data_IF_539654480549
#
_entry.id   IF_539654480549
#
_cell.length_a   1.000
_cell.length_b   1.000
_cell.length_c   1.000
_cell.angle_alpha   90.00
_cell.angle_beta   90.00
_cell.angle_gamma   90.00
#
_symmetry.space_group_name_H-M   'P 1'
#
loop_
_entity.id
_entity.type
_entity.pdbx_description
1 polymer ?
#
# COMPACT_ATOMS: atom_id res chain seq x y z
N UNK A 1 10.68 19.74 -7.74
CA UNK A 1 9.63 18.20 -8.57
C UNK A 1 10.46 18.45 -9.83
N UNK A 2 10.91 17.51 -10.53
CA UNK A 2 11.27 17.40 -11.98
C UNK A 2 10.03 17.15 -13.02
N UNK A 3 10.04 17.71 -13.67
CA UNK A 3 8.81 17.94 -14.82
C UNK A 3 8.21 16.02 -15.11
N UNK A 4 9.13 15.03 -15.34
CA UNK A 4 9.43 13.63 -14.91
C UNK A 4 8.56 12.86 -14.30
N UNK A 5 8.55 13.02 -12.02
CA UNK A 5 8.05 12.58 -11.77
C UNK A 5 6.17 12.81 -11.43
N UNK A 6 6.31 14.16 -12.18
CA UNK A 6 4.77 14.82 -12.05
C UNK A 6 3.94 13.86 -13.23
N UNK A 7 4.73 14.24 -14.08
CA UNK A 7 3.90 12.87 -15.51
C UNK A 7 3.96 11.85 -15.19
N UNK A 8 4.82 11.50 -14.60
CA UNK A 8 4.92 10.12 -14.16
C UNK A 8 3.91 9.31 -13.14
N UNK A 9 3.98 10.15 -12.35
CA UNK A 9 2.50 9.87 -10.97
C UNK A 9 0.67 9.65 -11.79
N UNK A 10 0.66 10.83 -13.01
CA UNK A 10 -0.46 10.59 -13.26
C UNK A 10 -0.86 9.75 -14.18
N UNK A 11 0.19 9.41 -15.06
CA UNK A 11 0.30 8.15 -15.83
C UNK A 11 -0.11 6.51 -15.29
N UNK A 12 0.90 6.77 -14.22
CA UNK A 12 0.62 5.59 -13.62
C UNK A 12 -0.89 5.67 -13.13
N UNK A 13 -1.33 6.83 -12.39
CA UNK A 13 -2.73 6.47 -11.62
C UNK A 13 -3.98 6.32 -12.83
N UNK A 14 -3.61 7.17 -13.89
CA UNK A 14 -4.44 7.21 -15.12
C UNK A 14 -4.34 5.16 -15.29
N UNK A 15 -3.59 5.01 -15.91
CA UNK A 15 -3.05 3.82 -16.45
C UNK A 15 -4.30 2.64 -15.36
N UNK A 16 -3.65 2.81 -13.90
CA UNK A 16 -4.36 1.71 -12.66
C UNK A 16 -5.98 1.91 -12.97
N UNK A 17 -6.54 3.21 -13.11
CA UNK A 17 -7.92 3.43 -13.13
C UNK A 17 -9.15 3.09 -14.19
N UNK A 18 -7.71 3.10 -15.94
CA UNK A 18 -8.51 1.86 -16.78
C UNK A 18 -8.88 1.00 -16.80
N UNK A 19 -7.11 0.42 -16.33
CA UNK A 19 -6.92 -1.20 -15.80
C UNK A 19 -8.36 -1.58 -14.78
N UNK A 20 -8.80 -0.60 -13.69
CA UNK A 20 -9.75 -0.91 -13.06
C UNK A 20 -11.52 -0.64 -13.28
N UNK A 21 -11.45 -0.04 -14.22
CA UNK A 21 -12.67 0.18 -15.08
C UNK A 21 -13.06 -0.72 -15.98
N UNK A 22 -11.99 -1.13 -16.36
CA UNK A 22 -12.11 -2.53 -17.28
C UNK A 22 -12.52 -3.61 -16.54
N UNK A 23 -11.89 -3.89 -15.31
CA UNK A 23 -12.95 -4.59 -14.42
C UNK A 23 -14.01 -4.74 -14.38
N UNK A 24 -14.73 -3.71 -13.73
CA UNK A 24 -15.88 -3.31 -13.43
C UNK A 24 -16.76 -3.35 -14.37
N UNK A 25 -17.03 -3.11 -16.00
CA UNK A 25 -17.05 -3.04 -17.00
C UNK A 25 -17.13 -4.94 -17.25
N UNK A 26 -16.38 -5.62 -17.24
CA UNK A 26 -16.11 -6.89 -17.30
C UNK A 26 -16.96 -7.96 -16.41
N UNK A 27 -17.56 -7.17 -15.15
CA UNK A 27 -18.37 -8.13 -14.16
C UNK A 27 -17.62 -9.41 -13.71
N UNK A 28 -18.18 -8.93 -12.53
CA UNK A 28 -17.37 -10.51 -11.17
C UNK A 28 -18.40 -11.47 -11.68
N UNK A 29 -19.15 -11.49 -11.99
CA UNK A 29 -19.87 -13.19 -12.77
C UNK A 29 -18.63 -13.82 -14.36
N UNK A 30 -18.59 -12.33 -14.53
CA UNK A 30 -18.17 -13.61 -15.71
C UNK A 30 -16.77 -13.45 -15.44
N UNK A 31 -16.01 -12.86 -14.79
CA UNK A 31 -14.37 -13.27 -13.87
C UNK A 31 -14.53 -14.25 -13.43
N UNK A 32 -15.60 -14.79 -12.71
CA UNK A 32 -15.69 -16.22 -12.04
C UNK A 32 -15.67 -17.31 -12.81
N UNK A 33 -17.02 -17.21 -13.75
CA UNK A 33 -17.12 -18.49 -14.86
C UNK A 33 -15.42 -18.72 -15.49
N UNK A 34 -14.78 -17.57 -16.21
CA UNK A 34 -13.99 -18.02 -16.94
C UNK A 34 -12.61 -17.30 -16.65
N UNK A 35 -11.54 -18.42 -16.69
CA UNK A 35 -10.35 -18.20 -15.69
C UNK A 35 -9.45 -17.12 -17.04
N UNK A 36 -9.57 -17.86 -18.23
CA UNK A 36 -8.97 -16.87 -19.11
C UNK A 36 -9.27 -15.52 -19.21
N UNK A 37 -10.88 -15.46 -19.39
CA UNK A 37 -11.08 -13.61 -19.28
C UNK A 37 -10.31 -13.07 -18.11
N UNK A 38 -10.61 -13.86 -16.95
CA UNK A 38 -9.85 -12.79 -15.92
C UNK A 38 -8.70 -13.28 -15.48
N UNK A 39 -7.09 -13.29 -16.34
CA UNK A 39 -6.30 -13.54 -16.57
C UNK A 39 -5.45 -11.97 -17.33
N UNK A 40 -6.76 -12.14 -18.45
CA UNK A 40 -6.83 -11.01 -19.48
C UNK A 40 -7.07 -9.96 -18.98
N UNK A 41 -8.01 -9.65 -18.20
CA UNK A 41 -8.43 -8.40 -17.31
C UNK A 41 -7.90 -7.84 -15.86
N UNK A 42 -7.65 -8.76 -15.18
CA UNK A 42 -7.14 -8.57 -14.00
C UNK A 42 -5.78 -8.67 -13.49
N UNK A 43 -5.07 -9.28 -13.92
CA UNK A 43 -3.47 -9.63 -14.14
C UNK A 43 -3.24 -8.51 -14.95
N UNK A 44 -3.30 -7.36 -15.62
CA UNK A 44 -2.33 -6.43 -15.99
C UNK A 44 -2.49 -5.21 -15.12
N UNK A 45 -3.43 -5.20 -14.05
CA UNK A 45 -3.42 -4.60 -12.93
C UNK A 45 -2.79 -4.97 -11.87
N UNK A 46 -2.27 -6.50 -11.85
CA UNK A 46 -1.41 -6.94 -10.76
C UNK A 46 -0.07 -6.81 -10.96
N UNK A 47 0.25 -6.83 -12.72
CA UNK A 47 1.57 -6.37 -12.47
C UNK A 47 2.09 -4.96 -12.20
N UNK A 48 0.63 -3.64 -12.74
CA UNK A 48 0.86 -2.17 -12.09
C UNK A 48 1.24 -2.06 -10.80
N UNK A 49 0.55 -3.35 -10.51
CA UNK A 49 0.38 -2.91 -8.92
C UNK A 49 2.40 -3.34 -8.07
N UNK A 50 2.47 -4.53 -8.36
CA UNK A 50 3.80 -5.06 -8.65
C UNK A 50 4.85 -4.18 -9.03
N UNK A 51 4.58 -3.69 -9.73
CA UNK A 51 5.35 -2.69 -10.13
C UNK A 51 5.64 -1.33 -9.23
N UNK A 52 4.61 -0.76 -8.59
CA UNK A 52 4.35 0.26 -7.84
C UNK A 52 4.98 -0.44 -6.63
N UNK A 53 4.58 -1.21 -6.13
CA UNK A 53 5.16 -2.25 -4.91
C UNK A 53 7.02 -2.33 -5.05
N UNK A 54 7.34 -2.64 -5.85
CA UNK A 54 8.65 -2.81 -6.00
C UNK A 54 9.86 -1.34 -6.14
N UNK A 55 8.77 -0.63 -6.50
CA UNK A 55 9.55 1.17 -6.69
C UNK A 55 9.55 1.49 -5.21
N UNK A 56 8.19 1.27 -4.32
CA UNK A 56 8.00 1.71 -2.91
C UNK A 56 9.20 1.24 -2.19
N UNK A 57 9.38 -0.71 -2.16
CA UNK A 57 10.06 -0.94 -1.68
C UNK A 57 11.70 -0.16 -1.70
N UNK A 58 11.83 -0.09 -2.91
CA UNK A 58 13.54 0.45 -3.39
C UNK A 58 13.28 1.91 -2.68
N UNK A 59 12.31 2.49 -3.05
CA UNK A 59 12.68 3.88 -2.33
C UNK A 59 12.79 4.20 -1.02
N UNK A 60 11.74 3.03 -0.33
CA UNK A 60 11.97 3.40 1.69
C UNK A 60 12.95 2.51 1.48
N UNK A 61 14.13 1.50 1.26
CA UNK A 61 15.68 1.30 1.36
C UNK A 61 16.41 2.00 1.30
N UNK A 62 16.48 3.14 -0.14
CA UNK A 62 17.22 3.90 -0.39
C UNK A 62 16.94 5.03 0.59
N UNK A 63 15.79 5.32 0.99
CA UNK A 63 15.62 6.30 2.43
C UNK A 63 16.52 6.22 3.88
N UNK A 64 16.16 5.05 4.05
CA UNK A 64 16.84 4.21 4.96
C UNK A 64 17.93 4.30 4.95
N UNK A 65 19.16 3.66 3.97
CA UNK A 65 19.94 3.70 3.87
C UNK A 65 20.55 4.92 3.81
N UNK A 66 20.53 5.90 2.96
CA UNK A 66 20.64 7.23 2.78
C UNK A 66 20.64 8.32 4.41
N UNK A 67 19.35 7.86 5.09
CA UNK A 67 18.67 8.65 6.47
C UNK A 67 20.19 8.11 7.32
N UNK A 68 20.88 6.53 7.40
CA UNK A 68 21.28 6.13 8.23
C UNK A 68 23.33 6.45 7.87
N UNK A 69 23.48 6.52 6.74
CA UNK A 69 25.07 7.12 6.65
C UNK A 69 24.79 8.52 6.14
N UNK A 70 23.91 9.40 5.63
CA UNK A 70 24.28 10.93 5.39
C UNK A 70 23.29 11.48 6.26
N UNK A 71 22.40 11.17 6.58
CA UNK A 71 21.43 11.58 7.59
C UNK A 71 21.49 11.33 8.85
N UNK A 72 20.07 12.58 9.59
CA UNK A 72 19.60 12.61 11.11
C UNK A 72 19.76 10.84 11.69
N UNK A 73 20.57 10.75 11.77
CA UNK A 73 20.32 8.80 12.21
C UNK A 73 18.93 8.69 13.48
N UNK A 74 19.30 9.69 14.05
CA UNK A 74 18.40 9.71 15.22
C UNK A 74 16.67 9.62 14.85
N UNK A 75 16.28 10.70 13.79
CA UNK A 75 15.21 11.18 13.39
C UNK A 75 15.00 9.76 12.46
N UNK A 76 15.95 9.46 11.85
CA UNK A 76 16.23 7.87 10.57
C UNK A 76 15.14 6.75 11.72
N UNK A 77 15.66 6.76 12.92
CA UNK A 77 15.84 4.90 13.39
C UNK A 77 14.71 5.78 14.30
N UNK A 78 14.18 6.83 14.77
CA UNK A 78 12.55 6.55 15.19
C UNK A 78 11.41 6.81 14.20
N UNK A 79 11.95 7.32 12.98
CA UNK A 79 10.80 6.59 12.02
C UNK A 79 10.88 5.37 11.64
N UNK A 80 12.02 4.44 11.44
CA UNK A 80 12.46 3.08 11.62
C UNK A 80 11.17 2.32 12.52
N UNK A 81 11.65 2.78 13.80
CA UNK A 81 11.18 2.67 15.25
C UNK A 81 9.89 2.31 15.08
N UNK A 82 9.43 3.46 14.59
CA UNK A 82 7.63 3.76 15.14
C UNK A 82 6.83 2.88 13.68
N UNK A 83 7.63 3.08 12.54
CA UNK A 83 7.13 1.93 11.47
C UNK A 83 7.05 0.44 11.79
N UNK A 84 8.33 -0.22 12.19
CA UNK A 84 7.81 -1.51 13.15
C UNK A 84 6.80 -1.51 14.15
N UNK A 85 6.48 -0.99 14.98
CA UNK A 85 5.79 -0.86 16.49
C UNK A 85 4.52 -1.05 15.63
N UNK A 86 3.87 0.26 14.48
CA UNK A 86 2.79 0.00 14.09
C UNK A 86 3.00 -1.53 13.58
N UNK A 87 3.54 -1.73 12.88
CA UNK A 87 3.77 -3.29 11.52
C UNK A 87 3.13 -4.46 12.84
N UNK A 88 3.71 -4.93 13.88
CA UNK A 88 4.20 -5.15 15.21
C UNK A 88 2.57 -5.14 15.61
N UNK A 89 2.07 -4.00 15.99
CA UNK A 89 0.46 -3.93 16.46
C UNK A 89 -0.15 -4.29 15.56
N UNK A 90 -0.45 -4.42 14.01
CA UNK A 90 -1.01 -4.67 13.17
C UNK A 90 -0.83 -5.88 12.94
N UNK A 91 0.06 -6.77 12.76
CA UNK A 91 0.05 -8.44 13.12
C UNK A 91 -0.60 -9.27 14.26
N UNK A 92 -0.10 -8.51 15.22
CA UNK A 92 -1.13 -9.26 16.21
C UNK A 92 -2.69 -8.68 16.06
N UNK A 93 -2.84 -7.75 16.12
CA UNK A 93 -4.60 -7.58 15.87
C UNK A 93 -4.60 -8.59 14.58
N UNK A 94 -4.18 -8.74 13.43
CA UNK A 94 -4.58 -9.38 12.58
C UNK A 94 -4.72 -10.98 12.25
N UNK A 95 -5.73 -11.22 11.96
CA UNK A 95 -6.33 -12.92 11.59
C UNK A 95 -5.98 -13.29 10.20
N UNK A 96 -5.35 -14.51 10.41
CA UNK A 96 -5.43 -15.46 9.08
C UNK A 96 -6.30 -16.21 9.13
N UNK A 97 -6.89 -16.95 7.69
CA UNK A 97 -8.42 -17.75 7.48
C UNK A 97 -7.63 -18.16 6.25
N UNK A 98 -7.59 -19.50 6.01
CA UNK A 98 -6.99 -20.47 4.93
C UNK A 98 -7.92 -20.20 3.89
N UNK A 99 -7.76 -19.13 2.71
CA UNK A 99 -7.86 -18.89 1.49
C UNK A 99 -7.91 -19.53 0.48
N UNK A 100 -8.99 -19.96 -0.39
CA UNK A 100 -8.77 -20.66 -1.43
C UNK A 100 -8.63 -19.44 -2.50
N UNK A 101 -7.60 -19.60 -3.36
CA UNK A 101 -6.77 -18.46 -4.50
C UNK A 101 -7.13 -18.89 -5.77
N UNK A 102 -7.98 -18.28 -6.08
CA UNK A 102 -8.22 -18.41 -7.79
C UNK A 102 -7.88 -19.53 -8.85
N UNK A 103 -6.44 -19.16 -8.59
CA UNK A 103 -5.69 -20.61 -9.34
C UNK A 103 -5.33 -21.77 -9.05
N UNK A 104 -6.37 -22.42 -7.75
CA UNK A 104 -6.11 -23.77 -7.00
C UNK A 104 -5.65 -23.97 -6.10
N UNK A 105 -4.82 -22.65 -5.73
CA UNK A 105 -3.46 -22.93 -4.53
C UNK A 105 -4.79 -22.67 -2.96
N UNK A 106 -3.84 -22.95 -2.37
CA UNK A 106 -4.68 -22.11 -1.13
C UNK A 106 -3.61 -21.31 -0.25
N UNK A 107 -3.76 -19.62 -0.16
CA UNK A 107 -3.03 -19.12 0.51
C UNK A 107 -3.26 -19.66 2.14
N UNK A 108 -2.72 -20.40 2.73
CA UNK A 108 -2.18 -20.62 4.28
C UNK A 108 -2.60 -19.45 4.87
N UNK A 109 -3.22 -19.91 6.06
CA UNK A 109 -4.03 -19.06 7.03
C UNK A 109 -2.27 -17.82 7.62
N UNK A 110 -1.30 -18.49 7.82
CA UNK A 110 -0.27 -17.82 8.40
C UNK A 110 0.48 -16.63 7.21
N UNK A 111 0.27 -16.82 6.09
CA UNK A 111 0.41 -15.96 4.58
C UNK A 111 -0.88 -15.18 4.47
N UNK A 112 -2.23 -15.55 4.70
CA UNK A 112 -3.34 -15.05 4.46
C UNK A 112 -3.18 -13.25 5.70
N UNK A 113 -2.61 -13.79 6.85
CA UNK A 113 -2.25 -13.16 8.45
C UNK A 113 -1.21 -11.89 7.78
N UNK A 114 -0.50 -12.55 6.87
CA UNK A 114 0.68 -11.03 6.64
C UNK A 114 -0.25 -10.04 5.10
N UNK A 115 -0.77 -10.36 4.78
CA UNK A 115 -1.91 -10.06 4.17
C UNK A 115 -2.95 -8.82 4.42
N UNK A 116 -3.42 -9.38 5.11
CA UNK A 116 -4.68 -8.77 7.12
C UNK A 116 -3.87 -7.66 7.58
N UNK A 117 -2.59 -7.75 7.81
CA UNK A 117 -1.56 -7.37 8.64
C UNK A 117 -1.14 -5.93 8.20
N UNK A 118 -0.92 -6.60 6.38
CA UNK A 118 -0.46 -5.20 5.75
C UNK A 118 -1.37 -4.30 5.35
N UNK A 119 -2.77 -4.48 5.42
CA UNK A 119 -4.07 -3.89 5.76
C UNK A 119 -4.33 -3.29 6.65
N UNK A 120 -4.20 -3.65 7.72
CA UNK A 120 -4.61 -3.35 9.08
C UNK A 120 -3.81 -2.34 9.44
N UNK A 121 -2.49 -2.70 8.63
CA UNK A 121 -1.28 -1.38 9.21
C UNK A 121 -1.66 -0.21 8.56
N UNK A 122 -2.04 -0.52 6.79
CA UNK A 122 -2.13 0.45 6.10
C UNK A 122 -3.44 1.42 7.00
N UNK A 123 -4.55 1.22 7.36
CA UNK A 123 -6.09 1.66 8.31
C UNK A 123 -5.39 2.27 9.25
N UNK A 124 -4.49 2.04 10.24
CA UNK A 124 -3.93 2.27 11.35
C UNK A 124 -2.93 3.79 10.74
N UNK A 125 -2.38 3.69 10.22
CA UNK A 125 -1.74 4.63 9.65
C UNK A 125 -2.49 5.95 8.93
N UNK A 126 -3.31 5.49 8.63
CA UNK A 126 -4.09 6.73 7.82
C UNK A 126 -5.08 7.02 8.59
N UNK A 127 -5.55 6.93 9.63
CA UNK A 127 -5.98 7.13 11.04
C UNK A 127 -5.33 8.46 11.54
N UNK A 128 -3.73 7.76 11.97
CA UNK A 128 -2.96 8.42 12.42
C UNK A 128 -2.66 9.78 11.84
N UNK A 129 -2.69 10.00 10.56
CA UNK A 129 -2.48 10.69 9.66
C UNK A 129 -3.58 11.76 9.92
N UNK A 130 -4.86 11.07 9.66
CA UNK A 130 -5.81 12.31 9.37
C UNK A 130 -5.52 13.03 11.00
N UNK A 131 -5.70 12.69 11.67
CA UNK A 131 -5.78 13.27 13.37
C UNK A 131 -4.85 13.58 13.33
N UNK A 132 -3.44 13.69 12.84
CA UNK A 132 -2.19 14.59 12.95
C UNK A 132 -2.53 15.79 12.35
N UNK A 133 -3.14 15.77 11.07
CA UNK A 133 -3.43 16.88 10.40
C UNK A 133 -4.40 17.80 10.57
N UNK A 134 -5.94 17.07 11.38
CA UNK A 134 -6.64 18.09 11.80
C UNK A 134 -6.20 18.36 13.23
N UNK A 135 -5.02 18.00 13.90
CA UNK A 135 -4.63 18.71 15.02
C UNK A 135 -3.88 19.50 14.24
N UNK A 136 -2.34 19.35 13.79
CA UNK A 136 -2.15 20.16 13.39
C UNK A 136 -2.57 21.90 12.96
N UNK A 137 -3.60 21.51 12.04
CA UNK A 137 -4.59 22.15 11.17
C UNK A 137 -5.18 23.48 12.73
N UNK A 138 -5.89 23.01 13.10
CA UNK A 138 -6.67 23.56 15.02
C UNK A 138 -5.50 24.38 15.28
N UNK A 139 -4.43 23.48 15.83
CA UNK A 139 -3.36 24.28 16.46
C UNK A 139 -2.60 25.63 15.76
N UNK A 140 -2.59 25.75 14.58
CA UNK A 140 -2.23 26.26 13.59
C UNK A 140 -3.07 28.22 13.16
N UNK A 141 -5.00 27.69 13.99
CA UNK A 141 -5.85 28.64 14.21
C UNK A 141 -5.49 29.33 15.44
N UNK A 142 -5.18 28.56 16.75
CA UNK A 142 -4.95 29.05 17.75
C UNK A 142 -4.18 29.84 18.27
N UNK A 143 -2.77 29.39 17.20
CA UNK A 143 -1.33 29.90 17.19
C UNK A 143 -1.41 31.48 17.09
N UNK A 144 -2.14 31.42 16.02
CA UNK A 144 -2.41 32.76 14.74
C UNK A 144 -3.53 34.00 15.57
N UNK A 145 -4.31 33.16 16.54
CA UNK A 145 -4.67 34.55 17.26
C UNK A 145 -3.96 34.58 18.63
#
# INVERSE_FOLDING_TARGET
MSKFLKIFKIVVGVLGAILFFRILNTGDEALELDAVLQSSVVSPLMYVAYAILLLCILSVLVFVVKGLFTGNVKNTLIGLGSFIVVLIVSFLVSEGQETALRDGEVLSAYGSRWVSAGLTMFYILVAISILAIVASNLKGLIAKS
#
